data_IF_729723199457
#
_entry.id   IF_729723199457
#
_cell.length_a   1.000
_cell.length_b   1.000
_cell.length_c   1.000
_cell.angle_alpha   90.00
_cell.angle_beta   90.00
_cell.angle_gamma   90.00
#
_symmetry.space_group_name_H-M   'P 1'
#
loop_
_entity.id
_entity.type
_entity.pdbx_description
1 polymer ?
#
# COMPACT_ATOMS: atom_id res chain seq x y z
N UNK A 1 -13.61 7.98 9.36
CA UNK A 1 -14.12 6.88 8.58
C UNK A 1 -15.43 5.78 9.07
N UNK A 2 -16.32 5.61 7.80
CA UNK A 2 -17.32 5.22 8.20
C UNK A 2 -17.09 3.95 8.53
N UNK A 3 -18.36 3.09 9.42
CA UNK A 3 -17.80 1.86 9.71
C UNK A 3 -17.56 0.64 8.53
N UNK A 4 -18.16 0.99 7.62
CA UNK A 4 -18.09 -0.32 6.80
C UNK A 4 -16.44 -0.15 5.89
N UNK A 5 -15.87 0.63 6.03
CA UNK A 5 -14.19 1.04 5.86
C UNK A 5 -13.45 0.50 7.18
N UNK A 6 -13.48 0.47 8.27
CA UNK A 6 -12.82 -0.16 9.07
C UNK A 6 -11.89 -1.70 9.29
N UNK A 7 -12.35 -2.85 8.22
CA UNK A 7 -11.80 -3.74 7.93
C UNK A 7 -10.85 -3.49 7.12
N UNK A 8 -11.46 -2.78 5.77
CA UNK A 8 -10.30 -2.15 4.74
C UNK A 8 -9.36 -1.05 5.77
N UNK A 9 -9.33 -0.65 6.64
CA UNK A 9 -8.52 0.17 7.24
C UNK A 9 -7.61 -0.47 8.49
N UNK A 10 -7.83 -1.76 8.87
CA UNK A 10 -7.51 -2.71 9.48
C UNK A 10 -6.09 -3.29 8.39
N UNK A 11 -6.76 -3.82 7.46
CA UNK A 11 -6.25 -4.96 6.23
C UNK A 11 -5.14 -3.58 5.71
N UNK A 12 -4.96 -2.73 5.38
CA UNK A 12 -3.92 -1.64 5.07
C UNK A 12 -2.73 -1.18 6.19
N UNK A 13 -3.42 -1.01 7.51
CA UNK A 13 -2.79 -0.80 8.64
C UNK A 13 -1.89 -1.97 8.88
N UNK A 14 -2.21 -3.31 8.70
CA UNK A 14 -1.44 -4.58 8.38
C UNK A 14 -0.90 -4.56 8.03
N UNK A 15 -1.09 -3.97 6.43
CA UNK A 15 0.23 -4.29 5.33
C UNK A 15 1.44 -3.32 5.59
N UNK A 16 0.87 -2.33 6.15
CA UNK A 16 1.88 -0.90 7.06
C UNK A 16 2.96 -1.67 7.69
N UNK A 17 2.54 -2.52 8.78
CA UNK A 17 3.07 -3.24 9.80
C UNK A 17 3.92 -4.53 9.16
N UNK A 18 3.22 -5.13 8.57
CA UNK A 18 4.05 -6.30 7.79
C UNK A 18 5.21 -5.92 7.49
N UNK A 19 5.15 -4.85 6.46
CA UNK A 19 6.17 -4.08 5.54
C UNK A 19 7.08 -3.61 6.60
N UNK A 20 6.79 -3.00 7.51
CA UNK A 20 7.92 -2.26 8.20
C UNK A 20 8.85 -3.67 9.14
N UNK A 21 7.62 -4.78 9.58
CA UNK A 21 8.70 -5.70 9.80
C UNK A 21 9.31 -6.51 9.08
N UNK A 22 9.36 -6.28 7.63
CA UNK A 22 10.36 -7.13 6.77
C UNK A 22 11.35 -6.43 7.01
N UNK A 23 12.13 -5.26 7.45
CA UNK A 23 13.43 -4.99 7.54
C UNK A 23 13.98 -5.02 8.95
N UNK A 24 15.11 -5.37 8.77
CA UNK A 24 16.26 -5.00 9.93
C UNK A 24 15.76 -3.59 10.42
N UNK A 25 16.90 -3.47 11.67
CA UNK A 25 17.07 -2.71 12.36
C UNK A 25 17.79 -1.03 11.58
N UNK A 26 18.93 -1.92 11.03
CA UNK A 26 20.01 -1.61 9.89
C UNK A 26 19.34 -0.82 8.69
N UNK A 27 18.21 -2.05 7.87
CA UNK A 27 17.55 -1.08 6.63
C UNK A 27 16.72 -0.26 6.95
N UNK A 28 15.81 -0.22 7.95
CA UNK A 28 15.22 0.43 8.34
C UNK A 28 15.81 1.93 8.48
N UNK A 29 16.12 2.27 9.59
CA UNK A 29 17.47 3.64 9.60
C UNK A 29 18.11 4.17 8.18
N UNK A 30 18.64 3.31 7.44
CA UNK A 30 19.50 3.50 6.21
C UNK A 30 18.07 4.12 5.06
N UNK A 31 17.41 3.45 5.59
CA UNK A 31 15.81 4.27 4.29
C UNK A 31 15.14 5.16 4.84
N UNK A 32 15.23 5.62 6.60
CA UNK A 32 15.09 6.78 6.76
C UNK A 32 16.05 8.20 6.08
N UNK A 33 17.51 7.51 6.32
CA UNK A 33 18.45 8.33 6.18
C UNK A 33 18.52 9.07 4.40
N UNK A 34 17.91 7.71 4.04
CA UNK A 34 18.44 7.51 2.44
C UNK A 34 16.67 7.26 2.28
N UNK A 35 15.51 8.42 2.13
CA UNK A 35 14.10 8.11 1.86
C UNK A 35 14.44 7.84 0.22
N UNK A 36 13.45 6.36 -0.40
CA UNK A 36 13.54 6.40 -1.74
C UNK A 36 12.61 7.57 -2.64
N UNK A 37 13.16 7.81 -3.75
CA UNK A 37 12.69 9.06 -4.85
C UNK A 37 11.48 8.08 -5.47
N UNK A 38 10.20 9.01 -5.05
CA UNK A 38 8.87 8.41 -5.70
C UNK A 38 8.70 8.78 -7.39
N UNK A 39 8.81 7.45 -8.17
CA UNK A 39 8.57 7.88 -9.07
C UNK A 39 7.15 7.48 -9.96
N UNK A 40 6.87 8.80 -10.15
CA UNK A 40 5.35 8.71 -10.46
C UNK A 40 4.16 7.02 -11.24
N UNK A 41 5.33 6.80 -12.34
CA UNK A 41 5.57 5.67 -13.65
C UNK A 41 5.71 4.04 -13.13
N UNK A 42 5.72 4.18 -11.61
CA UNK A 42 5.60 2.67 -10.40
C UNK A 42 4.37 2.74 -10.34
N UNK A 43 3.71 3.26 -10.09
CA UNK A 43 2.21 3.52 -9.80
C UNK A 43 1.39 3.47 -10.80
N UNK A 44 1.38 3.96 -12.00
CA UNK A 44 1.04 4.11 -13.26
C UNK A 44 1.10 2.84 -14.06
N UNK A 45 2.25 2.09 -13.85
CA UNK A 45 1.97 0.85 -14.66
C UNK A 45 1.24 -0.56 -13.76
N UNK A 46 1.44 -0.66 -12.27
CA UNK A 46 0.96 -1.01 -11.90
C UNK A 46 -0.81 -0.89 -11.76
N UNK A 47 -1.34 0.23 -11.85
CA UNK A 47 -2.48 0.34 -11.92
C UNK A 47 -3.39 -0.01 -13.13
N UNK A 48 -2.53 0.24 -14.46
CA UNK A 48 -2.64 -0.14 -15.96
C UNK A 48 -2.88 -1.40 -15.44
N UNK A 49 -2.36 -2.34 -15.15
CA UNK A 49 -2.07 -3.58 -15.05
C UNK A 49 -2.62 -4.54 -14.55
N UNK A 50 -3.43 -3.75 -13.22
CA UNK A 50 -4.47 -3.89 -12.40
C UNK A 50 -6.18 -3.33 -13.49
N UNK A 51 -6.26 -2.39 -13.75
CA UNK A 51 -6.99 -2.18 -14.72
C UNK A 51 -7.49 -3.35 -16.00
N UNK A 52 -6.06 -3.53 -16.44
CA UNK A 52 -6.54 -4.55 -17.66
C UNK A 52 -6.69 -6.05 -17.16
N UNK A 53 -6.14 -6.69 -15.96
CA UNK A 53 -6.69 -7.90 -15.72
C UNK A 53 -8.12 -7.63 -14.89
N UNK A 54 -8.79 -6.88 -14.94
CA UNK A 54 -10.45 -6.16 -13.99
C UNK A 54 -11.40 -6.39 -15.07
N UNK A 55 -10.75 -5.41 -16.18
CA UNK A 55 -11.35 -5.21 -17.31
C UNK A 55 -11.47 -6.82 -18.26
N UNK A 56 -10.30 -7.72 -18.36
CA UNK A 56 -10.84 -8.85 -18.91
C UNK A 56 -11.41 -9.58 -17.77
N UNK A 57 -11.38 -9.89 -16.71
CA UNK A 57 -11.83 -10.79 -15.95
C UNK A 57 -13.41 -10.47 -16.12
N UNK A 58 -13.99 -9.25 -16.05
CA UNK A 58 -15.28 -8.40 -16.12
C UNK A 58 -16.10 -9.01 -17.43
N UNK A 59 -15.10 -8.60 -18.11
CA UNK A 59 -15.50 -8.98 -20.01
C UNK A 59 -16.00 -10.34 -20.09
N UNK A 60 -14.95 -11.67 -19.76
CA UNK A 60 -15.38 -12.80 -19.60
C UNK A 60 -16.66 -13.51 -18.51
N UNK A 61 -16.50 -12.51 -17.40
CA UNK A 61 -18.23 -12.99 -16.82
C UNK A 61 -19.21 -12.56 -17.59
N UNK A 62 -19.07 -11.46 -18.30
CA UNK A 62 -20.24 -10.77 -18.60
C UNK A 62 -21.01 -11.29 -20.04
N UNK A 63 -19.45 -11.76 -20.67
CA UNK A 63 -20.24 -12.65 -22.39
C UNK A 63 -20.90 -13.93 -21.74
N UNK A 64 -21.13 -14.47 -20.45
CA UNK A 64 -21.97 -15.41 -20.01
C UNK A 64 -23.18 -15.10 -20.14
N UNK A 65 -23.66 -13.64 -20.31
CA UNK A 65 -25.47 -13.62 -20.38
C UNK A 65 -25.22 -12.12 -21.71
N UNK A 66 -24.60 -11.47 -21.95
CA UNK A 66 -24.61 -10.77 -23.38
C UNK A 66 -23.70 -10.71 -24.59
N UNK A 67 -23.71 -10.07 -25.55
CA UNK A 67 -22.98 -9.97 -26.69
C UNK A 67 -21.45 -9.63 -25.83
N UNK A 68 -20.57 -10.01 -27.01
CA UNK A 68 -19.01 -9.40 -26.59
C UNK A 68 -18.74 -7.79 -27.15
N UNK A 69 -19.43 -7.23 -27.73
CA UNK A 69 -19.68 -6.18 -28.08
C UNK A 69 -19.96 -5.16 -26.55
N UNK A 70 -21.16 -5.60 -26.10
CA UNK A 70 -21.83 -5.19 -24.74
C UNK A 70 -21.25 -5.14 -23.79
N UNK A 71 -20.36 -6.53 -23.50
CA UNK A 71 -19.63 -7.15 -22.35
C UNK A 71 -18.68 -6.36 -22.77
N UNK A 72 -17.77 -5.89 -23.70
CA UNK A 72 -16.36 -5.15 -23.66
C UNK A 72 -16.77 -3.75 -23.12
N UNK A 73 -17.87 -3.17 -23.18
CA UNK A 73 -18.42 -1.94 -22.90
C UNK A 73 -18.48 -1.89 -21.35
N UNK A 74 -19.47 -2.71 -20.99
CA UNK A 74 -19.46 -2.55 -19.79
C UNK A 74 -18.96 -3.16 -18.96
N UNK A 75 -17.78 -3.89 -19.02
CA UNK A 75 -16.48 -4.29 -18.59
C UNK A 75 -15.46 -3.07 -18.70
N UNK A 76 -15.07 -1.79 -19.51
CA UNK A 76 -14.60 -0.81 -19.33
C UNK A 76 -15.05 0.27 -18.17
N UNK A 77 -16.44 0.49 -18.42
CA UNK A 77 -17.12 1.21 -17.53
C UNK A 77 -16.79 0.63 -15.95
N UNK A 78 -17.49 -0.68 -15.70
CA UNK A 78 -16.86 -0.91 -14.28
C UNK A 78 -15.34 -1.21 -13.74
N UNK A 79 -15.08 -1.52 -14.93
CA UNK A 79 -13.56 -1.35 -14.26
C UNK A 79 -12.73 -0.31 -13.94
N UNK A 80 -12.97 0.74 -14.81
CA UNK A 80 -12.95 2.47 -14.65
C UNK A 80 -13.57 3.25 -13.01
N UNK A 81 -14.56 2.58 -12.98
CA UNK A 81 -15.84 2.61 -11.52
C UNK A 81 -14.55 2.36 -10.70
N UNK A 82 -13.98 0.62 -10.27
CA UNK A 82 -13.49 0.65 -9.65
C UNK A 82 -12.10 0.78 -9.24
N UNK A 83 -11.31 0.85 -10.24
CA UNK A 83 -10.10 1.51 -10.30
C UNK A 83 -10.05 3.00 -9.53
N UNK A 84 -10.99 3.94 -9.78
CA UNK A 84 -11.40 5.32 -9.09
C UNK A 84 -11.74 5.48 -7.59
N UNK A 85 -12.08 4.38 -7.02
CA UNK A 85 -11.79 3.71 -5.75
C UNK A 85 -10.65 3.52 -4.95
N UNK A 86 -9.55 3.03 -5.76
CA UNK A 86 -7.97 2.18 -5.18
C UNK A 86 -7.22 3.34 -5.44
N UNK A 87 -6.14 3.05 -4.36
CA UNK A 87 -5.32 3.67 -4.50
C UNK A 87 -3.96 2.49 -5.07
N UNK A 88 -2.94 2.66 -5.28
CA UNK A 88 -2.00 1.87 -5.12
C UNK A 88 -0.81 2.02 -3.98
N UNK A 89 -0.30 1.17 -3.33
CA UNK A 89 -0.31 1.05 -2.06
C UNK A 89 1.42 0.80 -1.46
N UNK A 90 2.10 1.44 -0.95
CA UNK A 90 3.77 0.94 -0.29
C UNK A 90 3.15 0.22 0.94
N UNK A 91 3.55 -0.79 1.10
CA UNK A 91 4.32 -1.57 2.35
C UNK A 91 5.35 -1.76 2.96
N UNK A 92 5.72 -1.03 3.91
CA UNK A 92 5.79 0.16 4.01
C UNK A 92 5.33 1.29 3.26
N UNK A 93 5.10 2.47 3.70
CA UNK A 93 4.94 3.72 3.35
C UNK A 93 6.73 4.16 2.83
N UNK A 94 6.73 4.74 2.01
CA UNK A 94 7.98 5.41 1.43
C UNK A 94 8.11 6.64 2.29
N UNK A 95 7.59 7.25 3.28
CA UNK A 95 7.90 8.10 4.47
C UNK A 95 8.09 7.14 5.73
N UNK A 96 7.88 5.97 5.79
CA UNK A 96 8.08 5.08 6.77
C UNK A 96 9.38 3.97 6.44
N UNK A 97 10.14 4.48 5.49
CA UNK A 97 11.24 3.66 5.17
C UNK A 97 11.01 2.65 4.17
N UNK A 98 9.74 2.87 3.53
CA UNK A 98 9.55 1.98 2.24
C UNK A 98 10.54 2.17 1.14
N UNK A 99 10.35 1.21 -0.02
CA UNK A 99 10.75 1.36 -1.36
C UNK A 99 9.97 1.79 -2.33
N UNK A 100 10.03 2.54 -3.12
CA UNK A 100 9.24 2.48 -4.47
C UNK A 100 8.73 1.69 -5.25
N UNK A 101 7.88 0.73 -4.41
CA UNK A 101 7.13 -0.39 -5.12
C UNK A 101 5.80 -1.03 -4.86
N UNK A 102 4.78 -1.19 -5.67
CA UNK A 102 3.84 -1.18 -5.42
C UNK A 102 4.02 -2.55 -4.65
N UNK A 103 2.93 -2.64 -3.68
CA UNK A 103 3.28 -4.21 -2.69
C UNK A 103 1.75 -4.39 -3.05
N UNK A 104 0.55 -4.01 -3.06
CA UNK A 104 -0.83 -4.02 -2.77
C UNK A 104 -1.51 -2.51 -3.77
N UNK A 105 -3.19 -3.07 -3.76
CA UNK A 105 -4.07 -1.59 -4.21
C UNK A 105 -5.25 -1.86 -2.70
N UNK A 106 -5.59 -0.89 -2.46
CA UNK A 106 -6.74 -0.79 -1.73
C UNK A 106 -7.82 0.90 -2.15
N UNK A 107 -8.54 1.17 -1.06
CA UNK A 107 -9.56 1.93 -0.71
C UNK A 107 -8.64 3.04 -0.93
N UNK A 108 -8.52 4.04 -1.53
CA UNK A 108 -7.91 4.88 -1.41
C UNK A 108 -8.39 6.34 -0.22
N UNK A 109 -9.61 6.10 -0.14
CA UNK A 109 -9.80 7.22 0.98
C UNK A 109 -9.19 6.67 2.16
N UNK A 110 -8.82 5.43 2.49
CA UNK A 110 -8.17 4.65 3.89
C UNK A 110 -6.99 5.00 3.68
N UNK A 111 -6.51 4.98 2.37
CA UNK A 111 -5.00 5.35 2.56
C UNK A 111 -4.48 6.49 2.16
N UNK A 112 -5.63 7.46 2.46
CA UNK A 112 -5.17 9.13 2.74
C UNK A 112 -4.91 9.52 3.90
N UNK A 113 -6.14 8.43 4.53
CA UNK A 113 -6.09 8.27 6.66
C UNK A 113 -4.82 8.35 7.03
N UNK A 114 -4.14 7.16 6.24
CA UNK A 114 -2.86 6.31 6.93
C UNK A 114 -1.41 7.31 6.47
N UNK A 115 -1.75 7.45 5.39
CA UNK A 115 -0.17 8.21 5.23
C UNK A 115 0.37 9.89 5.92
N UNK A 116 -0.63 10.74 6.25
CA UNK A 116 -0.45 11.94 6.97
C UNK A 116 0.03 11.75 8.51
N UNK A 117 -0.25 10.10 9.02
CA UNK A 117 -0.21 9.74 10.64
C UNK A 117 1.38 9.31 10.75
N UNK A 118 2.26 8.70 9.74
CA UNK A 118 3.54 8.75 9.26
C UNK A 118 4.23 10.09 9.81
N UNK A 119 4.38 11.10 9.80
CA UNK A 119 4.73 12.21 10.19
C UNK A 119 5.04 12.34 11.40
N UNK A 120 4.18 11.80 12.57
CA UNK A 120 4.62 11.92 13.89
C UNK A 120 5.36 10.56 14.49
N UNK A 121 4.99 9.10 13.58
CA UNK A 121 5.15 7.24 14.20
C UNK A 121 6.56 7.60 13.73
N UNK A 122 6.95 7.83 12.85
CA UNK A 122 8.16 7.89 12.09
C UNK A 122 9.43 8.20 13.31
N UNK A 123 8.79 9.35 13.97
CA UNK A 123 9.95 10.30 14.58
C UNK A 123 10.20 8.70 16.34
N UNK A 124 9.34 8.62 16.45
CA UNK A 124 9.19 7.27 17.87
C UNK A 124 9.75 6.03 17.50
N UNK A 125 9.77 5.41 15.77
CA UNK A 125 10.17 4.59 15.22
C UNK A 125 11.51 4.72 15.27
N UNK A 126 11.83 5.87 14.67
CA UNK A 126 13.70 5.69 14.05
C UNK A 126 14.52 6.10 15.66
N UNK A 127 13.58 7.03 16.84
CA UNK A 127 14.45 6.67 18.23
C UNK A 127 14.58 5.22 18.87
N UNK A 128 12.98 4.46 18.59
CA UNK A 128 13.55 3.20 19.41
C UNK A 128 14.65 2.84 18.05
N UNK A 129 14.70 2.10 17.10
CA UNK A 129 15.98 1.43 15.99
C UNK A 129 16.91 2.20 16.02
N UNK A 130 17.62 3.44 16.74
CA UNK A 130 18.68 4.04 17.19
C UNK A 130 19.30 3.40 18.19
N UNK A 131 17.97 3.18 19.15
CA UNK A 131 18.54 2.63 20.67
C UNK A 131 18.60 0.79 20.57
N UNK A 132 18.21 0.34 19.63
CA UNK A 132 18.32 -1.05 19.06
C UNK A 132 19.29 -1.19 18.57
N UNK A 133 20.01 -0.42 17.59
CA UNK A 133 21.43 -0.66 16.88
C UNK A 133 22.05 -0.55 17.56
N UNK A 134 22.37 0.34 18.64
CA UNK A 134 23.34 1.07 19.64
C UNK A 134 23.48 0.02 20.58
N UNK A 135 22.37 -1.10 20.62
CA UNK A 135 22.43 -2.09 21.90
C UNK A 135 22.78 -3.89 21.10
N UNK A 136 23.38 -3.26 19.42
CA UNK A 136 23.82 -4.81 19.12
C UNK A 136 22.95 -5.40 18.23
N UNK A 137 21.49 -5.21 18.53
CA UNK A 137 20.34 -5.89 17.85
C UNK A 137 19.79 -4.82 16.03
N UNK A 138 21.43 -4.39 15.35
CA UNK A 138 21.08 -3.65 14.18
C UNK A 138 20.43 -4.75 13.03
N UNK A 139 20.89 -5.82 13.35
CA UNK A 139 20.28 -6.25 12.05
C UNK A 139 19.10 -7.74 12.24
N UNK A 140 18.75 -7.52 13.42
CA UNK A 140 17.32 -7.78 14.24
C UNK A 140 16.43 -7.54 13.02
N UNK A 141 14.94 -8.00 13.05
CA UNK A 141 13.74 -7.08 12.39
C UNK A 141 12.99 -6.24 13.50
N UNK A 142 12.45 -5.25 12.81
CA UNK A 142 11.68 -3.87 13.53
C UNK A 142 10.93 -4.55 14.89
N UNK A 143 9.76 -5.65 14.31
CA UNK A 143 9.11 -6.30 15.22
C UNK A 143 8.27 -5.14 15.51
N UNK A 144 7.51 -4.21 15.15
CA UNK A 144 6.85 -3.41 14.93
C UNK A 144 5.03 -3.41 15.12
N UNK A 145 4.64 -3.01 16.08
CA UNK A 145 2.82 -3.63 16.28
C UNK A 145 2.20 -1.84 16.06
N UNK A 146 1.66 -1.74 15.31
CA UNK A 146 0.46 -0.56 14.90
C UNK A 146 -0.76 -0.30 15.32
N UNK A 147 -0.94 0.58 16.11
CA UNK A 147 -2.58 0.42 16.54
C UNK A 147 -3.52 1.02 15.99
N UNK A 148 -4.93 1.00 15.70
CA UNK A 148 -5.59 2.19 14.95
C UNK A 148 -5.80 3.37 16.37
N UNK A 149 -5.50 4.20 15.91
CA UNK A 149 -5.65 5.96 17.00
C UNK A 149 -6.83 5.93 17.62
#
# INVERSE_FOLDING_TARGET
>A
LPPAKHGEFERQLKGQQDGLNRLTVEEFLENIANPAKRDPRIAKIARKELYDKLQERIQRDLMKTMSAIEARNLSVKQAKETMSSLAALHNPDLIAGGRDTISDFGDRQVNSSIGPQWKSRVYGLKAAAEKASRSGVGSGLLNVKLHKC
#
